data_IF_568338908925
#
_entry.id   IF_568338908925
#
_cell.length_a   1.000
_cell.length_b   1.000
_cell.length_c   1.000
_cell.angle_alpha   90.00
_cell.angle_beta   90.00
_cell.angle_gamma   90.00
#
_symmetry.space_group_name_H-M   'P 1'
#
loop_
_entity.id
_entity.type
_entity.pdbx_description
1 polymer ?
#
# COMPACT_ATOMS: atom_id res chain seq x y z
N UNK A 1 20.27 -19.08 11.96
CA UNK A 1 18.87 -18.30 11.19
C UNK A 1 18.31 -18.76 10.61
N UNK A 2 16.66 -18.57 10.93
CA UNK A 2 15.82 -18.90 10.34
C UNK A 2 15.55 -17.87 8.86
N UNK A 3 15.32 -18.70 7.99
CA UNK A 3 15.23 -17.57 6.50
C UNK A 3 13.44 -17.57 6.28
N UNK A 4 12.97 -16.75 7.01
CA UNK A 4 11.44 -16.37 7.34
C UNK A 4 10.78 -16.38 5.85
N UNK A 5 11.32 -15.83 4.97
CA UNK A 5 10.97 -15.49 3.64
C UNK A 5 10.77 -16.63 2.78
N UNK A 6 11.13 -17.73 3.31
CA UNK A 6 11.46 -18.88 2.52
C UNK A 6 9.84 -20.34 2.98
N UNK A 7 9.61 -19.38 3.89
CA UNK A 7 8.23 -20.07 4.37
C UNK A 7 7.11 -19.33 4.22
N UNK A 8 7.18 -18.02 3.33
CA UNK A 8 6.40 -17.56 3.13
C UNK A 8 5.47 -17.90 2.34
N UNK A 9 3.94 -17.97 2.45
CA UNK A 9 2.64 -18.70 1.80
C UNK A 9 2.66 -17.73 0.64
N UNK A 10 3.07 -18.12 -0.29
CA UNK A 10 2.85 -17.51 -1.73
C UNK A 10 1.36 -16.74 -2.23
N UNK A 11 0.18 -17.57 -1.59
CA UNK A 11 -0.96 -16.80 -1.73
C UNK A 11 -1.85 -17.10 -0.24
N UNK A 12 -2.11 -15.82 -0.24
CA UNK A 12 -3.45 -15.77 1.25
C UNK A 12 -4.49 -15.26 0.28
N UNK A 13 -5.77 -16.50 0.05
CA UNK A 13 -7.06 -15.61 -0.79
C UNK A 13 -7.68 -14.80 0.14
N UNK A 14 -7.42 -13.55 -0.76
CA UNK A 14 -8.67 -12.69 -0.10
C UNK A 14 -10.16 -13.27 -0.48
N UNK A 15 -11.23 -13.06 0.79
CA UNK A 15 -12.61 -12.85 0.52
C UNK A 15 -12.76 -13.18 -0.87
N UNK A 16 -14.01 -13.41 -1.30
CA UNK A 16 -14.81 -13.02 -2.93
C UNK A 16 -15.49 -11.90 -2.55
N UNK A 17 -15.38 -10.97 -1.59
CA UNK A 17 -16.26 -9.71 -1.27
C UNK A 17 -15.86 -8.89 -2.37
N UNK A 18 -14.93 -9.06 -2.94
CA UNK A 18 -14.02 -7.93 -3.91
C UNK A 18 -14.11 -8.29 -5.22
N UNK A 19 -14.57 -9.18 -5.99
CA UNK A 19 -15.50 -9.94 -7.36
C UNK A 19 -16.94 -9.48 -7.40
N UNK A 20 -17.59 -9.60 -6.19
CA UNK A 20 -19.23 -9.29 -6.60
C UNK A 20 -19.64 -7.86 -6.53
N UNK A 21 -18.22 -7.03 -6.25
CA UNK A 21 -18.85 -5.38 -6.17
C UNK A 21 -17.56 -4.56 -6.89
N UNK A 22 -17.76 -4.00 -7.85
CA UNK A 22 -16.41 -3.33 -8.52
C UNK A 22 -17.04 -2.09 -7.85
N UNK A 23 -17.20 -1.52 -7.39
CA UNK A 23 -17.35 -0.67 -6.22
C UNK A 23 -16.33 -0.30 -4.96
N UNK A 24 -16.37 -1.74 -4.43
CA UNK A 24 -15.41 -2.03 -3.50
C UNK A 24 -14.37 -2.25 -3.53
N UNK A 25 -14.00 -2.53 -5.26
CA UNK A 25 -12.52 -3.03 -5.33
C UNK A 25 -11.53 -1.77 -5.06
N UNK A 26 -10.67 -1.66 -4.77
CA UNK A 26 -9.46 -0.92 -4.31
C UNK A 26 -8.75 -0.19 -5.16
N UNK A 27 -8.63 -1.06 -6.39
CA UNK A 27 -7.96 -0.64 -7.74
C UNK A 27 -9.42 0.27 -8.30
N UNK A 28 -10.33 -0.27 -8.26
CA UNK A 28 -11.31 0.82 -9.36
C UNK A 28 -11.34 2.10 -8.17
N UNK A 29 -11.17 1.73 -7.66
CA UNK A 29 -11.57 3.30 -6.01
C UNK A 29 -10.79 4.15 -6.16
N UNK A 30 -9.45 3.50 -6.72
CA UNK A 30 -8.11 4.32 -6.83
C UNK A 30 -8.73 5.03 -8.46
N UNK A 31 -8.83 4.53 -9.47
CA UNK A 31 -9.57 5.17 -10.99
C UNK A 31 -10.11 6.54 -10.48
N UNK A 32 -11.34 5.86 -9.80
CA UNK A 32 -12.62 6.80 -9.39
C UNK A 32 -12.13 7.83 -8.52
N UNK A 33 -11.09 7.61 -7.47
CA UNK A 33 -10.32 8.84 -6.35
C UNK A 33 -9.48 9.69 -7.52
N UNK A 34 -9.20 9.39 -8.62
CA UNK A 34 -8.21 9.95 -9.29
C UNK A 34 -8.98 10.81 -10.34
N UNK A 35 -9.90 10.81 -10.75
CA UNK A 35 -11.02 10.57 -11.30
C UNK A 35 -12.06 12.22 -10.92
N UNK A 36 -12.12 12.37 -9.80
CA UNK A 36 -12.30 12.92 -9.26
C UNK A 36 -12.02 13.91 -8.45
N UNK A 37 -10.48 13.86 -8.33
CA UNK A 37 -9.53 14.37 -7.43
C UNK A 37 -9.45 15.85 -9.07
N UNK A 38 -9.04 15.16 -10.05
CA UNK A 38 -8.95 15.98 -11.40
C UNK A 38 -7.24 15.33 -11.56
N UNK A 39 -6.69 17.08 -12.55
CA UNK A 39 -5.13 16.23 -12.53
C UNK A 39 -4.48 16.38 -12.09
N UNK A 40 -3.45 15.91 -11.76
CA UNK A 40 -2.05 15.55 -10.98
C UNK A 40 -1.16 16.73 -12.30
N UNK A 41 -0.60 17.90 -11.01
CA UNK A 41 0.09 18.76 -12.05
C UNK A 41 1.76 18.49 -11.35
N UNK A 42 2.60 18.75 -12.78
CA UNK A 42 3.85 18.46 -12.72
C UNK A 42 4.45 20.34 -12.42
N UNK A 43 5.85 19.93 -11.73
CA UNK A 43 6.89 21.28 -11.89
C UNK A 43 7.72 21.06 -12.61
N UNK A 44 8.55 22.08 -13.31
CA UNK A 44 9.26 22.43 -14.27
C UNK A 44 10.16 21.57 -14.44
N UNK A 45 10.86 21.15 -13.11
CA UNK A 45 11.61 20.15 -12.85
C UNK A 45 11.08 18.47 -13.22
N UNK A 46 10.08 18.16 -13.06
CA UNK A 46 9.17 16.94 -13.66
C UNK A 46 8.69 16.74 -11.78
N UNK A 47 8.83 16.75 -11.47
CA UNK A 47 8.38 16.71 -9.89
C UNK A 47 7.44 17.08 -9.88
N UNK A 48 6.39 15.94 -9.23
CA UNK A 48 5.33 16.60 -8.97
C UNK A 48 4.82 17.40 -8.04
N UNK A 49 3.42 18.28 -8.49
CA UNK A 49 3.52 19.30 -7.22
C UNK A 49 2.76 18.72 -6.00
N UNK A 50 3.41 19.48 -5.07
CA UNK A 50 3.64 19.20 -3.51
C UNK A 50 1.76 18.50 -3.05
N UNK A 51 1.19 19.44 -3.26
CA UNK A 51 -0.11 19.33 -2.93
C UNK A 51 -1.02 18.63 -3.91
N UNK A 52 -0.95 17.94 -4.75
CA UNK A 52 -1.05 16.97 -5.73
C UNK A 52 -0.81 15.78 -5.44
N UNK A 53 0.73 15.61 -4.87
CA UNK A 53 1.73 14.93 -4.17
C UNK A 53 0.96 14.11 -3.05
N UNK A 54 0.39 14.55 -2.16
CA UNK A 54 0.01 14.65 -0.58
C UNK A 54 -1.30 14.13 -1.22
N UNK A 55 -2.34 14.31 -2.19
CA UNK A 55 -4.13 13.96 -2.56
C UNK A 55 -3.01 12.67 -2.80
N UNK A 56 -2.47 12.35 -3.72
CA UNK A 56 -2.32 11.07 -4.48
C UNK A 56 -1.76 10.31 -3.55
N UNK A 57 -0.77 10.62 -2.79
CA UNK A 57 -0.04 9.59 -1.71
C UNK A 57 -1.28 9.34 -0.45
N UNK A 58 -2.14 9.91 -0.07
CA UNK A 58 -3.74 9.83 0.74
C UNK A 58 -4.57 8.59 -0.03
N UNK A 59 -4.65 8.63 -1.16
CA UNK A 59 -5.52 8.05 -2.21
C UNK A 59 -5.00 6.76 -2.15
N UNK A 60 -3.39 6.59 -2.26
CA UNK A 60 -2.73 5.24 -2.26
C UNK A 60 -2.88 4.49 -0.88
N UNK A 61 -2.51 5.05 0.27
CA UNK A 61 -2.70 4.62 1.72
C UNK A 61 -3.83 4.09 1.60
N UNK A 62 -5.16 4.89 1.35
CA UNK A 62 -6.37 4.45 1.82
C UNK A 62 -6.66 3.22 1.05
N UNK A 63 -6.54 3.01 -0.46
CA UNK A 63 -6.70 1.73 -0.73
C UNK A 63 -5.40 0.48 -0.87
N UNK A 64 -4.77 0.95 -0.42
CA UNK A 64 -3.48 -0.28 0.13
C UNK A 64 -4.40 -0.49 1.24
N UNK A 65 -4.61 0.28 2.17
CA UNK A 65 -5.25 -0.38 3.76
C UNK A 65 -6.66 -0.92 3.14
N UNK A 66 -7.42 -0.98 2.25
CA UNK A 66 -8.48 -1.82 2.12
C UNK A 66 -8.27 -2.60 1.53
N UNK A 67 -7.30 -3.02 0.88
CA UNK A 67 -6.79 -4.22 -0.04
C UNK A 67 -6.09 -4.92 0.59
N UNK A 68 -5.70 -4.55 2.02
CA UNK A 68 -4.82 -5.58 2.86
C UNK A 68 -5.94 -5.68 3.83
N UNK A 69 -6.69 -4.97 4.10
CA UNK A 69 -7.83 -5.79 5.22
C UNK A 69 -8.18 -6.59 5.43
N UNK A 70 -8.60 -7.12 4.77
CA UNK A 70 -8.64 -9.13 4.74
C UNK A 70 -7.84 -9.74 4.73
N UNK A 71 -6.25 -9.37 4.79
CA UNK A 71 -5.32 -10.27 4.79
C UNK A 71 -4.80 -9.91 6.34
N UNK A 72 -4.95 -8.95 6.94
CA UNK A 72 -4.37 -8.25 7.99
C UNK A 72 -5.74 -9.27 8.95
N UNK A 73 -6.76 -9.25 8.83
CA UNK A 73 -7.77 -9.86 9.46
C UNK A 73 -7.42 -11.40 10.08
N UNK A 74 -7.44 -11.93 8.37
CA UNK A 74 -6.77 -12.99 8.82
C UNK A 74 -5.33 -13.84 9.40
N UNK A 75 -4.26 -13.28 8.81
CA UNK A 75 -2.80 -13.09 9.65
C UNK A 75 -2.94 -12.92 11.32
N UNK A 76 -3.75 -11.59 11.71
CA UNK A 76 -3.96 -11.34 12.63
C UNK A 76 -4.74 -12.74 14.22
N UNK A 77 -5.87 -13.05 13.05
CA UNK A 77 -5.91 -14.44 13.93
C UNK A 77 -5.56 -15.04 13.87
N UNK A 78 -4.37 -15.69 13.22
CA UNK A 78 -3.57 -16.42 13.57
C UNK A 78 -2.40 -16.16 14.11
N UNK A 79 -2.36 -14.85 14.48
CA UNK A 79 -1.08 -14.38 15.24
C UNK A 79 -1.67 -14.46 16.89
N UNK A 80 -2.88 -14.22 17.05
CA UNK A 80 -3.25 -14.34 18.42
C UNK A 80 -3.62 -16.10 18.66
N UNK A 81 -3.99 -17.13 17.28
CA UNK A 81 -3.80 -18.65 17.79
C UNK A 81 -2.05 -19.00 18.11
N UNK A 82 -1.34 -18.11 17.19
CA UNK A 82 -0.23 -18.74 17.88
C UNK A 82 0.78 -18.34 19.09
N UNK A 83 -0.25 -17.36 19.73
CA UNK A 83 0.44 -16.25 21.07
C UNK A 83 -0.23 -17.41 22.44
N UNK A 84 -1.81 -17.56 21.89
CA UNK A 84 -2.60 -18.40 22.87
C UNK A 84 -1.45 -19.90 22.89
N UNK A 85 -1.28 -20.68 21.88
CA UNK A 85 -0.23 -21.76 22.16
C UNK A 85 1.36 -21.60 22.26
N UNK A 86 1.52 -20.18 22.58
CA UNK A 86 2.75 -20.04 22.88
C UNK A 86 3.91 -20.64 22.30
N UNK A 87 3.10 -20.36 20.79
CA UNK A 87 4.71 -20.87 19.72
C UNK A 87 4.84 -19.04 19.59
N UNK A 88 5.97 -18.96 19.88
CA UNK A 88 6.91 -17.42 19.92
C UNK A 88 7.50 -17.51 18.01
N UNK A 89 7.75 -18.43 17.57
CA UNK A 89 8.51 -18.83 15.88
C UNK A 89 7.19 -18.44 15.33
N UNK A 90 6.36 -19.13 15.39
CA UNK A 90 4.53 -18.86 14.51
C UNK A 90 4.51 -17.53 14.23
N UNK A 91 4.72 -16.56 15.69
CA UNK A 91 4.10 -15.44 16.20
C UNK A 91 4.99 -14.72 14.93
N UNK A 92 6.17 -14.70 15.62
CA UNK A 92 7.10 -13.79 14.34
C UNK A 92 7.27 -14.08 13.41
N UNK A 93 6.93 -15.20 13.05
CA UNK A 93 7.08 -15.32 11.18
C UNK A 93 5.49 -14.82 10.72
N UNK A 94 4.95 -14.77 11.33
CA UNK A 94 2.97 -14.18 11.18
C UNK A 94 2.92 -12.40 11.01
N UNK A 95 3.96 -12.04 11.59
CA UNK A 95 4.12 -10.62 12.11
C UNK A 95 4.93 -10.18 10.92
N UNK A 96 6.18 -10.71 10.71
CA UNK A 96 6.94 -10.88 9.25
C UNK A 96 5.76 -11.08 7.89
N UNK A 97 5.31 -11.62 8.27
CA UNK A 97 4.45 -12.00 6.93
C UNK A 97 3.46 -11.20 6.79
N UNK A 98 2.22 -10.22 8.10
CA UNK A 98 2.05 -9.12 7.57
C UNK A 98 2.49 -7.83 7.45
N UNK A 99 3.70 -7.94 7.55
CA UNK A 99 4.24 -6.72 7.11
C UNK A 99 4.86 -6.70 5.14
N UNK A 100 5.00 -7.93 5.27
CA UNK A 100 5.08 -8.34 3.51
C UNK A 100 3.86 -7.98 2.58
N UNK A 101 3.03 -8.36 3.46
CA UNK A 101 1.79 -8.34 2.80
C UNK A 101 1.44 -7.07 2.69
N UNK A 102 1.22 -6.15 3.85
CA UNK A 102 1.19 -4.97 3.66
C UNK A 102 2.04 -3.53 2.39
N UNK A 103 2.99 -4.28 2.89
CA UNK A 103 4.02 -3.77 1.51
C UNK A 103 3.53 -4.12 -0.05
N UNK A 104 3.25 -5.45 -0.80
CA UNK A 104 2.71 -5.73 -1.48
C UNK A 104 1.15 -5.18 -2.09
N UNK A 105 0.14 -5.08 -0.70
CA UNK A 105 -0.48 -4.26 -1.49
C UNK A 105 -0.07 -2.72 -1.73
N UNK A 106 0.57 -1.79 -0.94
CA UNK A 106 1.12 -0.81 -1.35
C UNK A 106 1.80 -0.78 -2.56
N UNK A 107 2.56 -1.39 -2.98
CA UNK A 107 3.40 -1.85 -4.54
C UNK A 107 2.03 -1.83 -5.24
N UNK A 108 1.37 -2.54 -5.31
CA UNK A 108 -0.08 -2.60 -6.01
C UNK A 108 -0.64 -1.40 -6.42
N UNK A 109 -1.00 -0.98 -5.27
CA UNK A 109 -2.24 0.08 -5.61
C UNK A 109 -1.19 1.54 -5.98
N UNK A 110 0.24 1.32 -5.66
CA UNK A 110 0.98 2.68 -5.76
C UNK A 110 1.40 2.57 -7.94
N UNK A 111 1.45 1.42 -8.21
CA UNK A 111 1.33 0.93 -9.24
C UNK A 111 -0.03 1.54 -10.41
N UNK A 112 -0.81 1.24 -9.85
CA UNK A 112 -2.30 1.58 -10.13
C UNK A 112 -2.08 2.89 -10.28
N UNK A 113 -2.03 3.81 -9.44
CA UNK A 113 -2.12 4.96 -9.23
C UNK A 113 -1.09 5.73 -10.19
N UNK A 114 -0.07 5.28 -10.61
CA UNK A 114 0.74 5.69 -11.14
C UNK A 114 0.55 5.70 -12.91
N UNK A 115 -0.10 4.46 -12.85
CA UNK A 115 -0.46 4.38 -14.28
C UNK A 115 -1.74 5.19 -14.55
N UNK A 116 -2.41 5.54 -13.90
CA UNK A 116 -3.81 6.36 -13.83
C UNK A 116 -3.14 7.77 -13.99
N UNK A 117 -2.02 8.11 -13.64
CA UNK A 117 -1.20 9.45 -13.60
C UNK A 117 -0.80 10.01 -14.36
N UNK A 118 -0.40 8.66 -15.05
CA UNK A 118 0.71 8.82 -16.11
C UNK A 118 1.85 8.89 -15.87
N UNK A 119 2.34 8.71 -14.64
CA UNK A 119 3.71 8.84 -13.74
C UNK A 119 3.86 7.91 -13.50
N UNK A 120 5.85 7.96 -13.96
CA UNK A 120 6.38 6.77 -14.36
C UNK A 120 7.16 6.66 -12.68
N UNK A 121 6.80 5.21 -12.35
CA UNK A 121 7.18 5.00 -10.76
C UNK A 121 8.76 5.36 -10.48
N UNK A 122 9.96 5.74 -11.18
CA UNK A 122 10.79 6.12 -11.15
C UNK A 122 10.68 7.81 -10.29
N UNK A 123 10.02 8.61 -11.25
CA UNK A 123 9.61 9.65 -11.43
C UNK A 123 8.90 10.02 -9.90
N UNK A 124 7.86 8.87 -9.83
CA UNK A 124 7.30 8.89 -8.31
C UNK A 124 8.29 9.00 -6.70
N UNK A 125 9.11 8.23 -7.34
CA UNK A 125 10.17 7.69 -6.38
C UNK A 125 11.39 8.85 -6.00
N UNK A 126 11.71 9.62 -6.94
CA UNK A 126 12.02 10.91 -7.33
C UNK A 126 11.38 11.55 -6.37
N UNK A 127 10.02 12.02 -5.98
CA UNK A 127 9.38 13.01 -5.89
C UNK A 127 9.23 12.91 -4.45
N UNK A 128 9.24 11.74 -3.81
CA UNK A 128 8.88 11.12 -2.67
C UNK A 128 10.47 11.68 -1.48
N UNK A 129 11.30 11.42 -2.45
CA UNK A 129 12.79 11.72 -1.84
C UNK A 129 12.94 12.76 -1.78
N UNK A 130 12.53 14.15 -2.64
CA UNK A 130 13.03 15.30 -3.07
C UNK A 130 12.16 16.12 -1.66
N UNK A 131 10.69 15.68 -1.60
CA UNK A 131 10.01 16.34 -0.39
C UNK A 131 10.38 15.62 0.75
N UNK A 132 10.65 14.35 1.21
CA UNK A 132 11.36 14.01 2.27
C UNK A 132 12.99 14.20 2.84
N UNK A 133 13.49 15.46 1.72
CA UNK A 133 14.68 15.84 1.96
C UNK A 133 14.55 17.33 2.60
N UNK A 134 13.33 17.88 2.18
CA UNK A 134 12.64 18.71 2.79
C UNK A 134 12.07 19.15 4.08
N UNK A 135 12.72 19.59 5.58
CA UNK A 135 12.26 18.99 6.43
C UNK A 135 10.56 19.88 6.50
N UNK A 136 10.25 20.67 5.64
CA UNK A 136 8.78 21.14 6.23
C UNK A 136 7.90 20.25 5.51
N UNK A 137 8.18 19.66 4.52
CA UNK A 137 7.17 18.69 3.79
C UNK A 137 7.44 17.39 4.38
N UNK A 138 8.43 17.29 5.14
CA UNK A 138 8.85 15.99 5.44
C UNK A 138 7.95 15.79 6.28
N UNK A 139 7.23 16.58 7.55
CA UNK A 139 6.25 16.88 8.25
C UNK A 139 4.75 16.26 7.68
N UNK A 140 4.55 16.61 6.74
CA UNK A 140 3.17 16.45 6.24
C UNK A 140 3.04 15.15 5.25
N UNK A 141 4.36 14.67 5.40
CA UNK A 141 4.33 13.47 4.16
C UNK A 141 4.14 11.78 5.51
N UNK A 142 4.80 12.67 6.56
CA UNK A 142 4.67 11.54 7.75
C UNK A 142 3.15 11.58 8.18
#
# INVERSE_FOLDING_TARGET
MVEIEDEIPEEIELPDTFEDNESDNPLCAVEDALDAYGRIRREADGIVNFEDFLALKEIILRQSLRLFAPKKFILTEQKIAALREQNEKEYLKLAHVLRLEYQKCLLIITKKACEETTIRPDAFQQTMKHYLEDPDKRDELE
#
